data_IF_957783495908
#
_entry.id   IF_957783495908
#
_cell.length_a   1.000
_cell.length_b   1.000
_cell.length_c   1.000
_cell.angle_alpha   90.00
_cell.angle_beta   90.00
_cell.angle_gamma   90.00
#
_symmetry.space_group_name_H-M   'P 1'
#
loop_
_entity.id
_entity.type
_entity.pdbx_description
1 polymer ?
#
# COMPACT_ATOMS: atom_id res chain seq x y z
N UNK A 1 6.04 35.37 -14.39
CA UNK A 1 5.27 34.25 -14.47
C UNK A 1 5.44 32.73 -14.22
N UNK A 2 5.14 32.52 -13.35
CA UNK A 2 5.53 30.70 -13.51
C UNK A 2 5.01 29.89 -13.98
N UNK A 3 5.39 29.28 -15.19
CA UNK A 3 4.73 28.36 -16.13
C UNK A 3 4.60 27.04 -15.19
N UNK A 4 3.56 26.57 -14.44
CA UNK A 4 3.62 25.86 -13.66
C UNK A 4 3.32 24.06 -14.97
N UNK A 5 4.67 23.42 -15.02
CA UNK A 5 4.14 22.30 -16.01
C UNK A 5 2.84 21.67 -15.83
N UNK A 6 1.80 21.76 -17.07
CA UNK A 6 0.32 21.13 -17.14
C UNK A 6 0.80 19.39 -17.41
N UNK A 7 0.30 18.96 -16.10
CA UNK A 7 0.80 17.30 -15.79
C UNK A 7 0.34 16.46 -16.89
N UNK A 8 0.12 16.56 -18.20
CA UNK A 8 -0.93 15.75 -19.18
C UNK A 8 -0.88 13.91 -18.93
N UNK A 9 -0.04 13.78 -18.16
CA UNK A 9 0.19 12.40 -17.92
C UNK A 9 -1.17 11.65 -17.75
N UNK A 10 -1.73 11.04 -18.28
CA UNK A 10 -3.05 10.08 -17.65
C UNK A 10 -2.46 9.78 -16.40
N UNK A 11 -3.26 9.76 -15.54
CA UNK A 11 -2.98 9.02 -14.08
C UNK A 11 -3.05 7.22 -14.29
N UNK A 12 -3.79 6.90 -15.24
CA UNK A 12 -4.21 5.60 -15.87
C UNK A 12 -2.78 4.76 -16.44
N UNK A 13 -1.64 5.37 -16.09
CA UNK A 13 -0.59 4.54 -16.07
C UNK A 13 -0.32 3.29 -15.21
N UNK A 14 -1.11 2.30 -15.18
CA UNK A 14 -1.02 1.24 -14.59
C UNK A 14 -1.12 1.58 -12.56
N UNK A 15 -2.37 1.75 -12.34
CA UNK A 15 -2.32 1.81 -10.84
C UNK A 15 -1.49 1.07 -9.93
N UNK A 16 -0.87 0.88 -8.95
CA UNK A 16 -0.26 0.01 -8.06
C UNK A 16 -1.06 -0.50 -7.68
N UNK A 17 -1.87 -1.95 -7.93
CA UNK A 17 -2.18 -3.25 -6.96
C UNK A 17 -1.65 -3.43 -6.11
N UNK A 18 -2.29 -4.39 -5.23
CA UNK A 18 -1.62 -4.92 -4.17
C UNK A 18 -0.80 -6.30 -4.72
N UNK A 19 -1.44 -6.76 -5.72
CA UNK A 19 -0.40 -7.91 -6.26
C UNK A 19 0.42 -7.81 -7.29
N UNK A 20 0.24 -6.36 -7.89
CA UNK A 20 1.59 -5.84 -8.56
C UNK A 20 2.37 -5.55 -7.29
N UNK A 21 2.60 -4.48 -6.19
CA UNK A 21 3.14 -4.67 -4.63
C UNK A 21 3.67 -5.36 -4.48
N UNK A 22 3.46 -6.70 -4.39
CA UNK A 22 3.71 -8.02 -3.90
C UNK A 22 4.90 -8.56 -4.81
N UNK A 23 4.47 -8.14 -6.33
CA UNK A 23 5.46 -8.82 -6.90
C UNK A 23 6.48 -7.88 -6.92
N UNK A 24 6.69 -6.73 -7.22
CA UNK A 24 7.70 -5.80 -6.62
C UNK A 24 8.61 -5.88 -5.73
N UNK A 25 7.35 -6.37 -4.16
CA UNK A 25 8.52 -6.81 -3.26
C UNK A 25 9.39 -7.70 -3.17
N UNK A 26 8.67 -9.11 -4.18
CA UNK A 26 9.32 -10.67 -4.15
C UNK A 26 10.42 -10.53 -5.26
N UNK A 27 10.44 -9.55 -5.85
CA UNK A 27 12.14 -9.70 -6.85
C UNK A 27 12.78 -8.62 -5.27
N UNK A 28 12.85 -8.04 -4.37
CA UNK A 28 13.74 -7.82 -3.28
C UNK A 28 14.12 -9.15 -2.39
N UNK A 29 13.18 -9.99 -2.39
CA UNK A 29 12.82 -11.45 -1.43
C UNK A 29 12.22 -11.25 -0.64
N UNK A 30 11.13 -9.73 -0.34
CA UNK A 30 10.52 -9.61 0.49
C UNK A 30 9.13 -10.23 0.41
N UNK A 31 8.65 -10.84 1.41
CA UNK A 31 7.16 -11.20 1.72
C UNK A 31 6.38 -10.91 2.66
N UNK A 32 5.01 -10.17 2.52
CA UNK A 32 4.21 -10.11 2.80
C UNK A 32 4.08 -11.42 4.19
N UNK A 33 4.34 -11.37 5.63
CA UNK A 33 3.32 -12.11 6.59
C UNK A 33 1.91 -12.79 6.73
N UNK A 34 1.82 -13.50 6.97
CA UNK A 34 0.81 -14.68 7.26
C UNK A 34 -0.49 -13.20 8.20
N UNK A 35 -0.23 -13.07 8.52
CA UNK A 35 -0.71 -11.64 9.53
C UNK A 35 -1.14 -10.49 8.93
N UNK A 36 0.19 -10.16 8.17
CA UNK A 36 -0.25 -8.98 7.25
C UNK A 36 -1.04 -9.07 5.98
N UNK A 37 -0.74 -10.16 5.45
CA UNK A 37 -2.15 -10.81 4.40
C UNK A 37 -3.89 -10.64 5.14
N UNK A 38 -3.77 -11.82 6.29
CA UNK A 38 -5.13 -11.39 6.70
C UNK A 38 -6.00 -9.84 7.41
N UNK A 39 -4.65 -8.91 7.88
CA UNK A 39 -5.02 -7.61 7.93
C UNK A 39 -5.66 -7.14 6.75
N UNK A 40 -4.26 -7.31 5.85
CA UNK A 40 -4.91 -6.76 4.22
C UNK A 40 -6.66 -7.35 3.86
N UNK A 41 -6.57 -8.75 4.15
CA UNK A 41 -8.16 -8.84 3.85
C UNK A 41 -9.16 -8.25 3.93
N UNK A 42 -8.82 -8.71 5.77
CA UNK A 42 -9.55 -7.43 7.02
C UNK A 42 -10.37 -5.91 6.46
N UNK A 43 -9.48 -5.29 5.91
CA UNK A 43 -9.48 -3.85 6.09
C UNK A 43 -9.83 -3.66 4.49
N UNK A 44 -9.93 -4.62 3.72
CA UNK A 44 -9.94 -4.65 1.83
C UNK A 44 -11.28 -3.38 1.69
N UNK A 45 -12.15 -3.19 2.30
CA UNK A 45 -13.27 -2.46 2.12
C UNK A 45 -13.14 -0.81 3.24
N UNK A 46 -12.16 -1.15 3.75
CA UNK A 46 -12.20 0.26 4.76
C UNK A 46 -11.80 1.21 3.30
N UNK A 47 -12.04 2.66 4.04
CA UNK A 47 -11.10 3.64 3.29
C UNK A 47 -9.87 3.82 3.30
N UNK A 48 -9.06 4.42 2.61
CA UNK A 48 -7.88 3.86 2.35
C UNK A 48 -6.90 4.31 3.59
N UNK A 49 -7.49 5.32 4.42
CA UNK A 49 -6.81 6.23 5.74
C UNK A 49 -6.61 4.96 6.82
N UNK A 50 -8.29 4.53 7.46
CA UNK A 50 -8.73 3.64 7.86
C UNK A 50 -7.51 2.19 7.91
N UNK A 51 -7.29 1.86 6.85
CA UNK A 51 -6.34 0.58 6.46
C UNK A 51 -5.00 0.87 6.54
N UNK A 52 -4.62 2.04 6.60
CA UNK A 52 -3.15 2.85 6.82
C UNK A 52 -3.11 2.64 8.47
N UNK A 53 -4.09 3.31 9.04
CA UNK A 53 -3.97 3.27 10.46
C UNK A 53 -4.03 1.88 11.26
N UNK A 54 -4.66 0.64 10.50
CA UNK A 54 -4.60 -0.36 11.16
C UNK A 54 -3.20 -1.11 10.84
N UNK A 55 -2.79 -1.06 9.61
CA UNK A 55 -1.13 -1.31 9.52
C UNK A 55 -0.55 -0.99 10.16
N UNK A 56 -0.24 0.61 10.45
CA UNK A 56 0.95 1.45 11.61
C UNK A 56 0.35 0.68 12.81
N UNK A 57 -0.83 0.72 13.48
CA UNK A 57 -1.34 -0.27 14.68
C UNK A 57 -0.47 -1.21 14.78
N UNK A 58 -0.42 -2.54 13.72
CA UNK A 58 0.41 -3.26 14.28
C UNK A 58 1.97 -3.46 14.41
N UNK A 59 2.15 -2.43 14.00
CA UNK A 59 3.62 -2.15 14.30
C UNK A 59 3.59 -1.78 15.67
N UNK A 60 2.78 -0.84 16.10
CA UNK A 60 2.89 -0.03 17.48
C UNK A 60 2.78 -0.97 18.41
N UNK A 61 2.15 -2.12 18.13
CA UNK A 61 1.98 -2.92 18.89
C UNK A 61 3.24 -3.72 19.63
N UNK A 62 4.26 -2.79 20.60
CA UNK A 62 5.13 -3.18 21.44
C UNK A 62 5.10 -5.07 21.65
N UNK A 63 6.30 -5.83 21.49
CA UNK A 63 6.17 -7.45 21.58
C UNK A 63 6.07 -7.23 23.13
N UNK A 64 4.84 -7.55 23.95
CA UNK A 64 4.90 -7.81 25.31
C UNK A 64 5.68 -8.90 25.57
#
# INVERSE_FOLDING_TARGET
MSKKPKLTRNANTGRLTQARAEKISAVEGLVLSPRMRKLLAETADQPTEERRQAIRAQFLRKSA
#
